data_IF_386256024256
#
_entry.id   IF_386256024256
#
_cell.length_a   1.000
_cell.length_b   1.000
_cell.length_c   1.000
_cell.angle_alpha   90.00
_cell.angle_beta   90.00
_cell.angle_gamma   90.00
#
_symmetry.space_group_name_H-M   'P 1'
#
loop_
_entity.id
_entity.type
_entity.pdbx_description
1 polymer ?
#
# COMPACT_ATOMS: atom_id res chain seq x y z
N UNK A 1 1.17 -12.83 22.63
CA UNK A 1 2.20 -13.23 23.64
C UNK A 1 2.86 -14.48 22.61
N UNK A 2 4.01 -14.69 22.61
CA UNK A 2 4.74 -16.23 22.29
C UNK A 2 4.28 -17.27 23.16
N UNK A 3 3.56 -18.62 22.68
CA UNK A 3 3.79 -19.73 23.86
C UNK A 3 3.59 -20.91 23.19
N UNK A 4 4.14 -21.84 24.07
CA UNK A 4 4.28 -23.10 23.50
C UNK A 4 3.21 -23.80 23.21
N UNK A 5 3.08 -24.33 22.09
CA UNK A 5 1.93 -25.23 21.36
C UNK A 5 2.42 -26.79 21.20
N UNK A 6 1.46 -27.74 21.37
CA UNK A 6 1.91 -28.78 21.30
C UNK A 6 0.96 -29.72 20.19
N UNK A 7 1.48 -30.34 19.19
CA UNK A 7 0.52 -31.32 18.45
C UNK A 7 1.10 -32.71 18.08
N UNK A 8 0.27 -33.68 18.29
CA UNK A 8 0.50 -34.86 17.87
C UNK A 8 1.03 -35.04 16.12
N UNK A 9 2.16 -35.88 16.18
CA UNK A 9 1.60 -36.46 14.92
C UNK A 9 2.10 -37.94 15.05
N UNK A 10 1.51 -38.30 13.96
CA UNK A 10 1.96 -40.05 14.46
C UNK A 10 2.15 -40.58 15.41
N UNK A 11 1.71 -40.83 16.51
CA UNK A 11 1.55 -40.60 18.16
C UNK A 11 2.69 -39.93 18.80
N UNK A 12 3.26 -39.02 18.22
CA UNK A 12 4.60 -38.31 18.79
C UNK A 12 4.39 -36.85 18.99
N UNK A 13 4.81 -36.45 20.05
CA UNK A 13 4.81 -34.96 20.41
C UNK A 13 5.75 -34.01 19.70
N UNK A 14 5.31 -33.16 19.31
CA UNK A 14 5.84 -32.19 18.94
C UNK A 14 5.27 -30.68 18.89
N UNK A 15 6.40 -29.45 19.08
CA UNK A 15 6.29 -28.81 19.78
C UNK A 15 6.38 -27.35 18.83
N UNK A 16 5.99 -26.31 18.92
CA UNK A 16 5.68 -25.12 18.31
C UNK A 16 5.84 -24.07 19.30
N UNK A 17 6.77 -22.72 18.93
CA UNK A 17 6.20 -21.37 19.74
C UNK A 17 5.11 -20.74 18.81
N UNK A 18 4.01 -20.16 18.85
CA UNK A 18 3.08 -19.54 18.17
C UNK A 18 2.69 -18.66 18.55
N UNK A 19 2.99 -17.05 18.10
CA UNK A 19 1.92 -16.41 18.36
C UNK A 19 0.85 -15.96 17.72
N UNK A 20 -0.05 -15.68 18.36
CA UNK A 20 -1.04 -14.98 18.28
C UNK A 20 -1.49 -13.43 18.46
N UNK A 21 -2.35 -13.10 16.76
CA UNK A 21 -2.92 -12.20 17.03
C UNK A 21 -4.77 -12.25 16.92
N UNK A 22 -5.54 -11.32 17.02
CA UNK A 22 -6.66 -11.02 17.08
C UNK A 22 -6.81 -10.67 15.46
N UNK A 23 -7.06 -11.18 14.33
CA UNK A 23 -7.39 -10.89 12.97
C UNK A 23 -9.33 -10.97 12.88
N UNK A 24 -9.78 -10.31 12.59
CA UNK A 24 -11.13 -10.03 12.08
C UNK A 24 -11.81 -10.32 13.91
N UNK A 25 -11.05 -9.56 15.07
CA UNK A 25 -11.69 -9.76 16.57
C UNK A 25 -11.40 -11.61 16.59
N UNK A 26 -11.28 -12.55 16.05
CA UNK A 26 -10.79 -14.11 16.16
C UNK A 26 -9.25 -14.31 16.73
N UNK A 27 -8.90 -14.72 17.29
CA UNK A 27 -7.12 -15.39 17.57
C UNK A 27 -7.24 -16.57 16.49
N UNK A 28 -6.04 -15.98 15.59
CA UNK A 28 -5.62 -16.43 14.45
C UNK A 28 -4.01 -17.02 14.85
N UNK A 29 -3.27 -17.88 14.03
CA UNK A 29 -2.05 -17.99 14.27
C UNK A 29 -1.48 -17.11 13.35
N UNK A 30 -0.58 -16.27 13.78
CA UNK A 30 0.01 -15.30 12.80
C UNK A 30 1.46 -15.88 12.38
N UNK A 31 2.57 -16.31 13.61
CA UNK A 31 3.46 -16.89 13.42
C UNK A 31 3.95 -18.50 14.13
N UNK A 32 4.14 -18.98 13.61
CA UNK A 32 4.48 -20.54 13.85
C UNK A 32 5.92 -20.81 14.02
N UNK A 33 6.58 -21.24 14.24
CA UNK A 33 8.33 -21.50 14.57
C UNK A 33 7.64 -22.80 15.20
N UNK A 34 8.64 -23.86 14.42
CA UNK A 34 8.51 -25.44 14.69
C UNK A 34 9.74 -25.33 15.86
N UNK A 35 9.36 -26.09 16.81
CA UNK A 35 11.01 -26.08 17.74
C UNK A 35 11.53 -27.91 17.82
N UNK A 36 10.23 -29.06 17.28
CA UNK A 36 10.99 -30.00 17.19
C UNK A 36 10.03 -31.49 18.38
N UNK A 37 10.89 -32.28 18.43
CA UNK A 37 10.32 -33.44 19.94
C UNK A 37 10.81 -32.63 21.35
N UNK A 38 10.40 -33.18 22.17
CA UNK A 38 11.12 -33.26 23.43
C UNK A 38 12.30 -33.19 23.32
N UNK A 39 12.94 -34.24 22.79
CA UNK A 39 14.15 -34.76 22.71
C UNK A 39 15.44 -33.27 22.30
N UNK A 40 14.51 -32.93 20.96
CA UNK A 40 15.30 -31.73 20.30
C UNK A 40 15.01 -30.20 21.08
N UNK A 41 14.11 -30.49 21.32
CA UNK A 41 13.74 -28.79 22.64
C UNK A 41 15.08 -29.27 23.69
N UNK A 42 15.33 -30.43 24.28
CA UNK A 42 16.15 -30.61 25.02
C UNK A 42 17.79 -30.69 24.47
N UNK A 43 18.03 -30.82 23.46
CA UNK A 43 19.33 -30.64 23.18
C UNK A 43 19.54 -29.55 22.57
N UNK A 44 18.42 -28.69 22.17
CA UNK A 44 18.84 -26.96 21.79
C UNK A 44 18.85 -26.11 23.34
N UNK A 45 18.40 -26.54 24.59
CA UNK A 45 18.48 -26.24 25.69
C UNK A 45 19.83 -26.70 26.53
N UNK A 46 20.06 -27.53 26.29
CA UNK A 46 21.49 -28.23 26.61
C UNK A 46 22.58 -27.81 25.99
N UNK A 47 22.44 -26.97 24.75
CA UNK A 47 23.80 -26.52 23.47
C UNK A 47 24.22 -27.65 23.12
N UNK A 48 24.08 -28.68 22.88
CA UNK A 48 24.05 -29.73 22.38
C UNK A 48 24.19 -30.03 20.87
N UNK A 49 23.03 -29.17 20.48
CA UNK A 49 23.02 -28.75 18.73
C UNK A 49 23.35 -26.96 18.92
N UNK A 50 24.42 -26.98 18.73
CA UNK A 50 25.48 -25.36 18.60
C UNK A 50 25.53 -25.31 17.19
N UNK A 51 24.62 -25.65 16.40
CA UNK A 51 24.28 -24.93 15.31
C UNK A 51 22.89 -24.15 15.07
N UNK A 52 23.45 -23.13 14.81
CA UNK A 52 22.13 -22.09 13.99
C UNK A 52 21.48 -22.79 12.76
N UNK A 53 21.09 -23.80 13.01
CA UNK A 53 20.89 -24.53 11.74
C UNK A 53 19.43 -23.45 10.48
N UNK A 54 19.01 -22.51 10.97
CA UNK A 54 17.81 -21.64 10.78
C UNK A 54 17.92 -20.35 10.59
N UNK A 55 18.71 -19.23 10.10
CA UNK A 55 18.52 -17.85 10.63
C UNK A 55 17.29 -17.51 9.89
N UNK A 56 16.12 -16.86 10.06
CA UNK A 56 15.42 -16.21 9.45
C UNK A 56 15.39 -14.88 9.26
N UNK A 57 15.76 -14.03 8.29
CA UNK A 57 15.76 -13.11 7.74
C UNK A 57 14.85 -11.81 7.19
N UNK A 58 14.03 -10.84 8.18
CA UNK A 58 13.46 -10.22 7.51
C UNK A 58 13.41 -8.69 7.53
N UNK A 59 13.07 -7.83 6.39
CA UNK A 59 13.14 -6.62 6.33
C UNK A 59 12.14 -6.15 7.08
N UNK A 60 12.75 -5.29 8.16
CA UNK A 60 11.63 -4.73 9.18
C UNK A 60 11.73 -3.02 9.35
N UNK A 61 13.12 -2.61 8.87
CA UNK A 61 12.73 -0.70 9.35
C UNK A 61 12.14 -0.13 8.26
N UNK A 62 11.99 -0.50 7.18
CA UNK A 62 11.80 0.34 6.01
C UNK A 62 9.73 0.16 6.41
N UNK A 63 9.36 -1.05 6.27
CA UNK A 63 7.71 -1.59 6.64
C UNK A 63 7.35 -0.73 7.73
N UNK A 64 8.17 -0.57 9.06
CA UNK A 64 8.10 -0.29 10.03
C UNK A 64 7.46 1.13 9.98
N UNK A 65 8.44 1.86 9.67
CA UNK A 65 8.67 3.55 9.15
C UNK A 65 7.36 3.92 8.47
N UNK A 66 6.94 3.16 7.35
CA UNK A 66 5.87 3.05 6.87
C UNK A 66 4.76 3.41 7.26
N UNK A 67 4.55 2.29 8.22
CA UNK A 67 3.08 1.62 9.02
C UNK A 67 3.31 2.82 10.22
N UNK A 68 4.34 3.34 10.68
CA UNK A 68 4.35 4.53 11.62
C UNK A 68 3.60 6.14 10.82
N UNK A 69 3.90 5.95 9.82
CA UNK A 69 3.43 7.40 9.06
C UNK A 69 1.98 6.71 8.85
N UNK A 70 1.56 5.95 8.15
CA UNK A 70 0.24 5.51 8.79
C UNK A 70 -0.58 5.27 9.49
N UNK A 71 -0.07 5.54 10.68
CA UNK A 71 -0.92 5.46 11.60
C UNK A 71 -0.83 6.99 11.92
N UNK A 72 -0.85 7.94 11.93
CA UNK A 72 -1.47 9.10 11.61
C UNK A 72 -2.34 9.54 10.73
N UNK A 73 -2.14 9.12 9.44
CA UNK A 73 -2.72 9.04 7.86
C UNK A 73 -3.92 8.22 7.91
N UNK A 74 -4.18 6.67 8.53
CA UNK A 74 -5.09 6.06 8.57
C UNK A 74 -5.90 6.04 7.06
N UNK A 75 -4.97 5.51 5.86
CA UNK A 75 -5.30 5.33 4.99
C UNK A 75 -6.45 3.86 4.42
N UNK A 76 -6.26 2.74 5.74
CA UNK A 76 -7.10 1.63 5.33
C UNK A 76 -8.55 2.30 5.99
N UNK A 77 -8.61 3.16 6.84
CA UNK A 77 -9.53 3.27 7.55
C UNK A 77 -10.63 4.42 6.81
N UNK A 78 -9.52 5.19 6.50
CA UNK A 78 -9.95 6.08 4.98
C UNK A 78 -10.92 5.31 3.94
N UNK A 79 -10.40 4.28 3.21
CA UNK A 79 -11.09 3.50 2.65
C UNK A 79 -11.97 2.75 3.16
N UNK A 80 -11.98 2.24 4.24
CA UNK A 80 -13.26 1.22 4.57
C UNK A 80 -14.08 2.31 5.39
N UNK A 81 -14.59 3.45 5.27
CA UNK A 81 -15.29 4.03 5.08
C UNK A 81 -16.35 4.87 4.14
N UNK A 82 -15.67 4.65 2.73
CA UNK A 82 -16.06 4.91 1.79
C UNK A 82 -16.59 3.65 1.21
N UNK A 83 -15.62 2.36 0.92
CA UNK A 83 -16.20 1.01 0.88
C UNK A 83 -15.84 -0.03 1.77
N UNK A 84 -16.83 0.28 3.04
CA UNK A 84 -17.52 -0.99 3.77
C UNK A 84 -17.21 -2.42 3.18
N UNK A 85 -16.27 -3.15 4.30
CA UNK A 85 -16.35 -4.84 4.40
C UNK A 85 -18.16 -5.18 4.04
N UNK A 86 -18.22 -6.11 3.02
CA UNK A 86 -19.00 -6.96 2.44
C UNK A 86 -19.90 -7.90 3.76
N UNK A 87 -20.97 -8.06 3.43
CA UNK A 87 -21.66 -8.74 4.77
C UNK A 87 -20.79 -10.00 4.95
N UNK A 88 -20.53 -10.68 3.87
CA UNK A 88 -19.64 -12.38 4.25
C UNK A 88 -18.03 -12.03 3.67
N UNK A 89 -17.63 -10.59 3.77
CA UNK A 89 -16.54 -10.76 3.29
C UNK A 89 -15.17 -11.22 4.03
N UNK A 90 -14.54 -12.12 3.34
CA UNK A 90 -13.48 -13.01 4.80
C UNK A 90 -12.26 -11.80 3.99
N UNK A 91 -10.83 -12.13 5.09
CA UNK A 91 -9.93 -11.57 4.63
C UNK A 91 -9.89 -10.29 5.09
N UNK A 92 -8.40 -9.58 4.32
CA UNK A 92 -8.35 -8.20 4.77
C UNK A 92 -9.32 -7.33 3.70
N UNK A 93 -9.90 -6.50 4.42
CA UNK A 93 -10.88 -5.52 3.93
C UNK A 93 -10.16 -4.26 2.44
N UNK A 94 -10.89 -3.97 2.19
CA UNK A 94 -10.58 -3.13 0.68
C UNK A 94 -9.11 -1.92 1.51
N UNK A 95 -9.43 -1.55 2.37
CA UNK A 95 -8.35 -0.60 2.87
C UNK A 95 -7.31 -1.19 3.53
N UNK A 96 -7.53 -2.66 3.84
CA UNK A 96 -6.12 -3.14 4.18
C UNK A 96 -5.08 -3.04 3.06
N UNK A 97 -5.97 -3.94 1.47
CA UNK A 97 -5.54 -4.14 0.23
C UNK A 97 -4.88 -2.75 -0.25
N UNK A 98 -5.42 -2.07 0.08
CA UNK A 98 -4.98 -0.26 -0.14
C UNK A 98 -3.29 -0.53 0.06
N UNK A 99 -3.66 -0.32 1.39
CA UNK A 99 -2.24 -0.28 2.32
C UNK A 99 -1.29 -1.04 2.05
N UNK A 100 -1.48 -2.64 1.65
CA UNK A 100 -0.63 -3.24 1.38
C UNK A 100 -0.12 -2.81 0.52
N UNK A 101 -0.63 -2.46 -0.30
CA UNK A 101 -0.48 -1.96 -1.76
C UNK A 101 0.61 -0.70 -1.98
N UNK A 102 0.38 0.10 -0.85
CA UNK A 102 0.69 0.91 -0.61
C UNK A 102 1.98 1.04 -0.17
N UNK A 103 2.01 0.17 1.09
CA UNK A 103 3.32 0.08 1.86
C UNK A 103 4.86 -0.63 0.63
N UNK A 104 3.93 -2.05 -0.55
CA UNK A 104 5.08 -2.14 -1.06
C UNK A 104 5.05 -1.48 -2.36
N UNK A 105 4.26 -0.13 -2.52
CA UNK A 105 5.16 1.08 -3.65
C UNK A 105 5.82 1.70 -2.86
N UNK A 106 5.81 1.88 -1.48
CA UNK A 106 7.08 2.60 -0.84
C UNK A 106 8.44 2.08 -0.35
N UNK A 107 8.52 1.15 -0.25
CA UNK A 107 9.60 0.17 0.00
C UNK A 107 10.34 -0.25 -1.00
N UNK A 108 9.69 -1.40 -1.58
CA UNK A 108 10.14 -2.35 -3.06
C UNK A 108 9.05 -2.24 -3.56
N UNK A 109 8.82 -1.68 -4.79
CA UNK A 109 7.37 -1.73 -5.50
C UNK A 109 7.81 -3.13 -6.60
N UNK A 110 6.59 -4.08 -5.65
CA UNK A 110 7.04 -4.79 -6.99
C UNK A 110 5.41 -5.35 -7.67
N UNK A 111 5.53 -6.51 -8.28
CA UNK A 111 4.08 -6.49 -9.12
C UNK A 111 2.94 -7.17 -8.17
N UNK A 112 1.60 -6.95 -8.07
CA UNK A 112 0.90 -7.43 -7.25
C UNK A 112 0.75 -8.79 -7.44
N UNK A 113 0.87 -9.77 -8.18
CA UNK A 113 1.39 -11.00 -7.95
C UNK A 113 2.36 -11.61 -7.06
N UNK A 114 3.90 -10.55 -7.17
CA UNK A 114 5.13 -11.14 -6.06
C UNK A 114 4.67 -10.57 -4.61
N UNK A 115 3.31 -9.64 -4.24
CA UNK A 115 2.85 -8.97 -3.12
C UNK A 115 3.15 -9.96 -1.71
N UNK A 116 2.70 -10.85 -2.04
CA UNK A 116 2.56 -12.22 -1.04
C UNK A 116 3.64 -12.61 -0.99
N UNK A 117 5.14 -12.87 -1.72
CA UNK A 117 6.20 -13.23 -1.54
C UNK A 117 7.33 -12.21 -0.87
N UNK A 118 6.91 -10.65 -1.53
CA UNK A 118 7.37 -9.64 -0.76
C UNK A 118 7.45 -9.75 1.02
N UNK A 119 5.81 -9.79 0.91
CA UNK A 119 5.63 -9.57 2.62
C UNK A 119 6.29 -11.22 3.71
N UNK A 120 6.24 -12.20 2.40
CA UNK A 120 6.68 -12.94 3.23
C UNK A 120 8.16 -12.99 4.01
N UNK A 121 8.85 -12.09 3.21
CA UNK A 121 10.31 -11.57 3.53
C UNK A 121 10.71 -10.27 4.43
N UNK A 122 9.30 -9.89 4.74
CA UNK A 122 8.96 -8.41 5.45
C UNK A 122 8.91 -8.90 6.70
N UNK A 123 8.97 -8.07 7.72
CA UNK A 123 8.58 -8.46 9.33
C UNK A 123 7.21 -8.12 9.06
N UNK A 124 6.29 -8.07 8.62
CA UNK A 124 4.98 -7.60 7.90
C UNK A 124 3.85 -8.45 9.47
N UNK A 125 4.37 -9.72 10.33
CA UNK A 125 3.48 -9.80 11.60
C UNK A 125 3.89 -9.30 12.54
N UNK A 126 5.14 -8.67 12.73
CA UNK A 126 5.42 -7.71 13.79
C UNK A 126 4.93 -6.55 13.56
N UNK A 127 5.09 -5.96 12.43
CA UNK A 127 4.16 -4.38 12.23
C UNK A 127 2.96 -4.17 12.28
N UNK A 128 2.43 -5.22 10.88
CA UNK A 128 1.06 -5.08 10.46
C UNK A 128 0.44 -6.31 10.26
N UNK A 129 0.18 -7.24 11.27
CA UNK A 129 -0.61 -9.56 11.03
C UNK A 129 -1.41 -8.98 10.08
N UNK A 130 -1.01 -9.93 9.15
CA UNK A 130 -1.82 -10.46 7.62
C UNK A 130 -1.59 -11.91 7.36
N UNK A 131 -2.95 -12.65 7.11
CA UNK A 131 -2.34 -13.62 6.25
C UNK A 131 -1.84 -13.57 5.35
N UNK A 132 -0.57 -13.97 4.89
CA UNK A 132 0.23 -13.31 3.67
C UNK A 132 -0.38 -13.84 2.46
N UNK A 133 -1.02 -15.05 2.60
CA UNK A 133 -1.61 -16.15 1.44
C UNK A 133 -3.06 -15.23 1.31
N UNK A 134 -3.39 -14.31 1.93
CA UNK A 134 -4.46 -13.66 1.74
C UNK A 134 -4.43 -12.56 0.49
N UNK A 135 -2.81 -11.83 0.48
CA UNK A 135 -2.06 -11.08 -0.44
C UNK A 135 -2.06 -11.47 -1.76
N UNK A 136 -2.83 -12.01 -2.59
CA UNK A 136 -2.66 -12.69 -3.43
C UNK A 136 -3.81 -11.88 -4.65
N UNK A 137 -2.79 -11.62 -5.95
CA UNK A 137 -3.13 -10.75 -7.18
C UNK A 137 -4.70 -11.37 -7.48
N UNK A 138 -4.89 -11.94 -7.50
CA UNK A 138 -6.50 -12.57 -7.68
C UNK A 138 -7.26 -11.94 -6.75
N UNK A 139 -7.22 -11.94 -5.23
CA UNK A 139 -7.90 -11.69 -3.71
C UNK A 139 -8.18 -10.13 -4.25
N UNK A 140 -6.56 -9.60 -4.10
CA UNK A 140 -6.44 -7.64 -4.52
C UNK A 140 -7.52 -7.22 -5.68
N UNK A 141 -7.19 -7.92 -6.68
CA UNK A 141 -8.56 -7.15 -8.30
C UNK A 141 -9.89 -7.56 -7.58
N UNK A 142 -10.01 -8.81 -6.83
CA UNK A 142 -11.51 -9.05 -6.37
C UNK A 142 -12.01 -8.01 -5.94
N UNK A 143 -11.29 -7.28 -4.40
CA UNK A 143 -11.95 -6.57 -4.06
C UNK A 143 -11.41 -5.15 -4.25
N UNK A 144 -10.67 -4.89 -5.41
CA UNK A 144 -10.48 -3.48 -6.72
C UNK A 144 -12.03 -3.85 -7.65
N UNK A 145 -12.92 -4.71 -7.80
CA UNK A 145 -14.10 -5.01 -8.00
C UNK A 145 -15.27 -3.94 -7.71
N UNK A 146 -15.29 -3.77 -6.46
CA UNK A 146 -15.88 -3.14 -5.52
C UNK A 146 -15.91 -1.50 -5.37
N UNK A 147 -14.69 -1.18 -5.54
CA UNK A 147 -14.38 0.47 -5.80
C UNK A 147 -14.45 0.64 -7.13
N UNK A 148 -15.50 2.20 -7.15
CA UNK A 148 -15.92 2.62 -8.18
C UNK A 148 -14.83 4.09 -8.34
N UNK A 149 -15.18 4.64 -9.42
CA UNK A 149 -14.79 5.80 -9.92
C UNK A 149 -14.94 6.55 -8.64
N UNK A 150 -16.06 7.04 -8.55
CA UNK A 150 -16.94 7.67 -7.89
C UNK A 150 -16.31 7.74 -5.90
N UNK A 151 -16.39 6.15 -6.11
CA UNK A 151 -15.91 6.34 -4.48
C UNK A 151 -14.25 6.44 -4.26
N UNK A 152 -13.17 6.46 -5.69
CA UNK A 152 -11.45 6.84 -5.60
C UNK A 152 -11.90 8.32 -5.58
N UNK A 153 -12.48 8.76 -5.86
CA UNK A 153 -12.41 10.29 -6.02
C UNK A 153 -12.88 10.78 -4.54
N UNK A 154 -13.86 10.31 -3.98
CA UNK A 154 -14.09 10.30 -2.20
C UNK A 154 -12.96 9.71 -1.32
N UNK A 155 -12.55 8.76 -1.68
CA UNK A 155 -11.13 8.74 -0.90
C UNK A 155 -9.80 9.36 -1.06
N UNK A 156 -9.81 9.87 -2.32
CA UNK A 156 -8.61 10.97 -2.53
C UNK A 156 -9.42 12.72 -1.78
N UNK A 157 -10.36 12.78 -1.89
CA UNK A 157 -10.74 13.82 -1.35
C UNK A 157 -10.69 13.78 0.23
N UNK A 158 -11.01 12.69 0.74
CA UNK A 158 -10.54 12.50 2.37
C UNK A 158 -8.75 11.98 2.81
N UNK A 159 -8.14 11.91 2.05
CA UNK A 159 -6.74 11.45 2.24
C UNK A 159 -6.46 12.70 2.35
N UNK A 160 -6.59 13.54 1.32
CA UNK A 160 -5.89 15.26 0.70
C UNK A 160 -6.66 16.37 2.36
N UNK A 161 -7.79 15.61 2.52
CA UNK A 161 -8.34 16.38 3.71
C UNK A 161 -7.53 15.82 5.39
N UNK A 162 -7.48 14.85 5.40
CA UNK A 162 -6.37 13.99 6.34
C UNK A 162 -4.99 14.80 6.46
N UNK A 163 -4.52 14.61 5.19
CA UNK A 163 -2.78 15.08 5.19
C UNK A 163 -3.01 16.61 5.49
N UNK A 164 -3.95 17.49 5.15
CA UNK A 164 -3.89 18.54 4.90
C UNK A 164 -4.20 18.75 7.09
N UNK A 165 -4.94 17.99 7.43
CA UNK A 165 -5.12 18.22 9.03
C UNK A 165 -4.10 17.67 9.79
N UNK A 166 -3.11 17.15 9.30
CA UNK A 166 -1.80 16.58 9.87
C UNK A 166 -0.88 17.95 9.02
N UNK A 167 -0.86 18.41 8.80
CA UNK A 167 -0.01 19.81 8.52
C UNK A 167 -0.47 20.84 9.00
N UNK A 168 0.32 21.38 10.22
CA UNK A 168 -0.57 22.80 10.52
C UNK A 168 0.15 23.71 9.90
N UNK A 169 1.12 23.79 9.04
CA UNK A 169 1.34 24.74 8.27
C UNK A 169 0.25 24.95 6.97
N UNK A 170 -0.15 26.70 6.79
CA UNK A 170 -0.97 27.08 5.65
C UNK A 170 0.53 27.10 4.30
N UNK A 171 0.38 26.75 3.16
CA UNK A 171 1.04 27.05 2.29
C UNK A 171 0.42 28.50 1.55
N UNK A 172 1.34 29.00 0.86
CA UNK A 172 1.96 30.42 0.04
C UNK A 172 2.17 30.03 -1.40
N UNK A 173 3.04 28.85 -1.66
CA UNK A 173 2.84 28.51 -3.04
C UNK A 173 3.03 26.78 -2.80
N UNK A 174 2.50 26.24 -4.39
CA UNK A 174 2.60 24.98 -5.01
C UNK A 174 3.29 24.91 -6.39
N UNK A 175 3.68 23.47 -6.02
CA UNK A 175 4.20 23.02 -7.43
C UNK A 175 3.34 22.57 -8.14
N UNK A 176 3.16 22.37 -9.43
CA UNK A 176 2.00 21.45 -10.20
C UNK A 176 2.85 21.00 -11.27
N UNK A 177 2.97 19.79 -11.20
CA UNK A 177 3.66 19.05 -12.23
C UNK A 177 2.92 17.55 -12.73
N UNK A 178 3.56 17.13 -14.05
CA UNK A 178 2.82 16.18 -14.54
C UNK A 178 3.79 15.12 -14.50
N UNK A 179 3.47 13.79 -14.65
CA UNK A 179 4.49 12.52 -14.67
C UNK A 179 3.58 11.61 -15.44
N UNK A 180 4.07 10.61 -16.22
CA UNK A 180 3.91 9.78 -17.13
C UNK A 180 4.04 8.52 -16.31
N UNK A 181 2.96 7.26 -16.65
CA UNK A 181 2.74 5.67 -15.75
C UNK A 181 2.62 5.23 -17.54
N UNK A 182 4.01 4.39 -17.60
CA UNK A 182 4.22 3.06 -18.74
C UNK A 182 3.25 2.04 -18.36
N UNK A 183 2.55 1.74 -18.74
CA UNK A 183 1.56 0.21 -18.97
C UNK A 183 2.23 -0.96 -19.96
N UNK A 184 1.44 -2.02 -19.76
CA UNK A 184 2.32 -3.14 -20.72
C UNK A 184 0.94 -3.81 -21.15
N UNK A 185 -0.36 -2.91 -20.85
CA UNK A 185 -1.27 -2.96 -21.67
C UNK A 185 -1.02 -3.43 -23.50
N UNK A 186 -1.93 -4.59 -23.61
CA UNK A 186 -1.65 -4.95 -24.78
C UNK A 186 -2.54 -4.60 -25.70
N UNK A 187 -2.01 -3.67 -27.18
CA UNK A 187 -2.35 -2.68 -27.99
C UNK A 187 -4.14 -2.79 -28.14
N UNK A 188 -4.61 -3.55 -27.81
CA UNK A 188 -6.26 -4.52 -28.58
C UNK A 188 -6.85 -4.29 -27.12
N UNK A 189 -6.26 -3.66 -26.17
CA UNK A 189 -6.92 -3.94 -24.98
C UNK A 189 -7.70 -2.21 -24.69
N UNK A 190 -9.21 -2.37 -24.83
CA UNK A 190 -9.79 -1.31 -24.76
C UNK A 190 -9.12 0.07 -23.42
N UNK A 191 -9.33 1.15 -23.72
CA UNK A 191 -9.00 2.14 -22.44
C UNK A 191 -9.10 3.42 -23.14
N UNK A 192 -9.53 4.47 -22.56
CA UNK A 192 -9.52 5.94 -22.89
C UNK A 192 -8.94 6.20 -22.10
N UNK A 193 -7.65 6.17 -21.10
CA UNK A 193 -6.88 6.61 -20.33
C UNK A 193 -5.76 5.99 -20.40
N UNK A 194 -5.20 4.94 -20.88
CA UNK A 194 -4.10 4.22 -21.14
C UNK A 194 -3.38 4.43 -23.07
N UNK A 195 -3.26 5.95 -23.39
CA UNK A 195 -2.80 5.89 -24.39
C UNK A 195 -1.30 5.86 -25.12
N UNK A 196 -1.17 5.46 -27.05
CA UNK A 196 0.42 5.80 -26.83
C UNK A 196 1.06 6.89 -26.92
N UNK A 197 1.78 7.59 -26.65
CA UNK A 197 1.85 9.36 -26.76
C UNK A 197 3.50 8.94 -26.94
N UNK A 198 4.13 10.30 -26.49
CA UNK A 198 5.79 10.43 -26.87
C UNK A 198 6.38 10.59 -25.22
N UNK A 199 7.16 9.62 -25.29
CA UNK A 199 8.34 9.32 -24.48
C UNK A 199 9.33 9.97 -24.23
N UNK A 200 9.78 10.74 -23.25
CA UNK A 200 10.85 11.01 -22.70
C UNK A 200 12.51 9.77 -22.77
N UNK A 201 12.17 8.35 -22.39
CA UNK A 201 12.76 7.47 -22.00
C UNK A 201 12.36 6.74 -23.54
N UNK A 202 12.10 7.40 -24.66
CA UNK A 202 12.08 6.53 -25.98
C UNK A 202 11.22 5.25 -26.09
N UNK A 203 10.36 5.32 -25.37
CA UNK A 203 9.30 3.89 -25.34
C UNK A 203 7.52 4.17 -25.58
N UNK A 204 8.10 4.73 -27.23
CA UNK A 204 6.86 5.18 -28.14
C UNK A 204 5.30 4.25 -27.92
N UNK A 205 6.07 2.85 -27.94
CA UNK A 205 4.95 1.67 -28.63
C UNK A 205 4.16 1.18 -27.16
N UNK A 206 4.66 1.68 -25.63
CA UNK A 206 3.99 1.32 -24.69
C UNK A 206 2.63 2.53 -24.30
N UNK A 207 1.84 2.28 -24.13
CA UNK A 207 0.75 2.84 -23.48
C UNK A 207 1.03 3.97 -21.98
N UNK A 208 0.55 4.77 -22.18
CA UNK A 208 1.07 5.48 -20.58
C UNK A 208 -0.01 6.27 -20.23
N UNK A 209 -0.74 6.08 -18.89
CA UNK A 209 -1.42 7.14 -18.19
C UNK A 209 -0.85 8.37 -17.97
N UNK A 210 -1.33 9.30 -17.91
CA UNK A 210 -0.80 10.99 -17.24
C UNK A 210 -1.05 11.16 -15.86
N UNK A 211 -0.38 11.61 -15.37
CA UNK A 211 -0.56 11.97 -13.34
C UNK A 211 -0.24 13.53 -12.76
N UNK A 212 -1.37 14.31 -13.20
CA UNK A 212 -0.88 15.93 -12.95
C UNK A 212 -1.42 15.44 -11.06
N UNK A 213 -0.11 16.46 -10.79
CA UNK A 213 -0.04 16.35 -9.21
C UNK A 213 0.06 18.18 -8.53
N UNK A 214 -0.75 18.47 -7.92
CA UNK A 214 -0.33 20.02 -6.80
C UNK A 214 0.08 19.60 -5.72
N UNK A 215 1.17 19.73 -5.53
CA UNK A 215 2.02 20.02 -4.32
C UNK A 215 2.21 20.87 -3.54
N UNK A 216 2.62 20.96 -2.26
CA UNK A 216 3.03 22.13 -1.50
C UNK A 216 4.53 22.04 -1.62
N UNK A 217 5.26 23.23 -1.78
CA UNK A 217 6.15 23.74 -2.59
C UNK A 217 7.52 23.23 -1.07
N UNK A 218 7.01 23.80 0.49
CA UNK A 218 7.95 23.83 1.38
C UNK A 218 8.26 21.92 1.94
N UNK A 219 7.01 21.53 1.86
CA UNK A 219 6.61 20.06 2.66
C UNK A 219 6.82 18.81 1.50
N UNK A 220 7.10 19.18 0.30
CA UNK A 220 6.16 18.21 -1.57
C UNK A 220 5.28 17.52 -1.00
N UNK A 221 4.04 17.72 0.30
CA UNK A 221 2.75 17.30 0.55
C UNK A 221 1.61 17.17 -0.50
N UNK A 222 1.17 16.32 -1.19
CA UNK A 222 0.39 16.59 -2.52
C UNK A 222 -0.61 16.48 -0.98
N UNK A 223 -1.81 17.56 -2.44
CA UNK A 223 -2.79 18.53 -1.99
C UNK A 223 -3.77 18.66 -3.16
N UNK A 224 -3.96 17.86 -4.21
CA UNK A 224 -4.41 17.37 -5.73
C UNK A 224 -3.94 16.65 -6.23
N UNK A 225 -4.37 15.72 -7.24
CA UNK A 225 -3.98 14.86 -8.17
C UNK A 225 -5.00 14.41 -9.10
N UNK A 226 -4.72 14.32 -10.74
CA UNK A 226 -5.77 14.04 -11.63
C UNK A 226 -5.04 13.35 -12.91
N UNK A 227 -5.68 11.95 -13.35
CA UNK A 227 -4.91 11.21 -13.75
C UNK A 227 -5.75 11.86 -15.47
N UNK A 228 -4.85 11.72 -16.50
CA UNK A 228 -5.03 11.82 -17.60
C UNK A 228 -4.63 10.81 -18.61
N UNK A 229 -4.61 11.10 -20.00
CA UNK A 229 -4.69 10.23 -21.34
C UNK A 229 -3.25 10.53 -21.14
N UNK A 230 -2.58 9.48 -21.84
CA UNK A 230 -1.18 9.38 -22.13
C UNK A 230 -0.79 10.24 -23.31
N UNK A 231 -1.41 10.61 -24.48
CA UNK A 231 -1.45 11.38 -25.82
C UNK A 231 -1.60 12.92 -25.62
N UNK A 232 -1.97 13.18 -24.19
CA UNK A 232 -2.57 14.65 -23.88
C UNK A 232 -1.51 15.68 -23.35
N UNK A 233 -1.40 16.72 -23.76
CA UNK A 233 -0.23 17.78 -24.06
C UNK A 233 -0.66 18.49 -22.25
N UNK A 234 0.40 18.89 -21.91
CA UNK A 234 0.39 19.12 -20.52
C UNK A 234 -0.32 20.62 -20.49
N UNK A 235 -0.38 21.52 -21.56
CA UNK A 235 -0.94 22.48 -21.30
C UNK A 235 -2.47 22.80 -21.84
N UNK A 236 -3.04 21.94 -22.32
CA UNK A 236 -4.50 21.41 -22.08
C UNK A 236 -4.83 20.70 -21.09
N UNK A 237 -3.67 19.99 -20.25
CA UNK A 237 -4.40 19.37 -18.89
C UNK A 237 -4.33 20.03 -18.21
N UNK A 238 -3.26 21.04 -17.84
CA UNK A 238 -3.17 22.25 -16.87
C UNK A 238 -4.94 23.26 -16.82
N UNK A 239 -5.23 23.17 -18.46
CA UNK A 239 -6.61 24.06 -18.38
C UNK A 239 -7.75 23.27 -18.14
N UNK A 240 -7.32 22.25 -18.50
CA UNK A 240 -8.82 21.48 -18.10
C UNK A 240 -8.87 21.06 -16.36
N UNK A 241 -8.22 21.36 -15.67
CA UNK A 241 -7.92 20.93 -13.81
C UNK A 241 -8.01 22.45 -13.77
N UNK A 242 -7.41 23.57 -14.16
CA UNK A 242 -7.28 25.00 -13.54
C UNK A 242 -8.13 24.99 -12.15
N UNK A 243 -9.46 24.77 -12.35
CA UNK A 243 -10.28 25.07 -11.56
C UNK A 243 -10.24 24.21 -10.41
N UNK A 244 -10.11 23.27 -10.56
CA UNK A 244 -10.25 22.05 -9.00
C UNK A 244 -8.60 22.33 -8.42
N UNK A 245 -7.59 22.72 -9.29
CA UNK A 245 -6.67 23.38 -8.87
C UNK A 245 -6.56 24.31 -8.34
N UNK A 246 -7.35 25.34 -8.39
CA UNK A 246 -7.50 26.79 -7.54
C UNK A 246 -8.32 26.57 -6.44
N UNK A 247 -9.52 25.07 -6.36
CA UNK A 247 -10.12 24.57 -5.12
C UNK A 247 -9.07 24.39 -4.53
N UNK A 248 -8.66 23.44 -4.75
CA UNK A 248 -7.47 22.97 -3.65
C UNK A 248 -6.89 24.18 -3.22
N UNK A 249 -6.03 24.84 -3.92
CA UNK A 249 -4.93 25.56 -3.67
C UNK A 249 -6.17 27.03 -2.43
N UNK A 250 -7.41 26.95 -2.93
CA UNK A 250 -8.27 27.93 -1.71
C UNK A 250 -8.18 26.87 -0.50
N UNK A 251 -8.80 25.84 -0.59
CA UNK A 251 -8.64 25.11 0.55
C UNK A 251 -7.90 24.86 1.33
N UNK A 252 -6.37 24.74 0.61
CA UNK A 252 -5.22 24.19 1.74
C UNK A 252 -4.27 25.29 1.78
N UNK A 253 -4.09 26.24 0.68
CA UNK A 253 -3.26 27.39 1.02
C UNK A 253 -3.68 28.83 1.86
N UNK A 254 -2.87 29.38 1.94
CA UNK A 254 -3.44 30.97 2.75
C UNK A 254 -4.71 31.70 1.58
N UNK A 255 -4.50 32.94 1.74
CA UNK A 255 -5.30 33.59 1.12
C UNK A 255 -4.62 34.41 -0.23
N UNK A 256 -3.19 34.79 -0.50
CA UNK A 256 -2.47 34.69 -1.35
C UNK A 256 -1.49 33.47 -2.15
N UNK A 257 -2.12 32.88 -3.07
CA UNK A 257 -1.45 31.99 -2.82
C UNK A 257 -0.90 31.82 -4.49
N UNK A 258 0.90 31.35 -4.58
CA UNK A 258 1.26 31.24 -5.72
C UNK A 258 1.15 29.75 -6.40
N UNK A 259 1.21 29.71 -7.75
CA UNK A 259 1.39 28.15 -8.44
C UNK A 259 2.68 28.65 -9.48
N UNK A 260 3.59 27.38 -9.13
CA UNK A 260 4.60 27.03 -10.44
C UNK A 260 4.39 25.95 -11.27
N UNK A 261 4.43 26.14 -12.01
CA UNK A 261 4.49 25.46 -13.49
C UNK A 261 5.05 25.53 -14.29
N UNK A 262 6.08 24.37 -15.06
CA UNK A 262 7.29 24.60 -16.01
C UNK A 262 6.36 24.19 -17.63
#
# INVERSE_FOLDING_TARGET
MPHLHKKIKKGRPYYYVREMARIDGKPKVTNQVYLGSPERIMSLATGAESALEKIQVQEFGALWLANLIDQDVGIAQIVDEVVPKGKNEAGPSVGEYFLYAVFNRMVDAQSKRALADWYDKAAVQQVRPVDVKALSSEKFWKKWDRVSQKQIEAIAKRFFEKVAQLETSRFDCFLFDTTNYYTYLAGNTESDLAQTGKSKEGRYWLRQVGLALLVARDTGLPFFYREYEGNCHDSKVFQCVLEDVLDAMRKYGRQDVTVVLD
#
